data_IF_279598521519
#
_entry.id   IF_279598521519
#
_cell.length_a   1.000
_cell.length_b   1.000
_cell.length_c   1.000
_cell.angle_alpha   90.00
_cell.angle_beta   90.00
_cell.angle_gamma   90.00
#
_symmetry.space_group_name_H-M   'P 1'
#
loop_
_entity.id
_entity.type
_entity.pdbx_description
1 polymer ?
#
# COMPACT_ATOMS: atom_id res chain seq x y z
N UNK A 1 14.66 13.83 33.53
CA UNK A 1 13.59 14.15 32.84
C UNK A 1 13.58 15.14 31.49
N UNK A 2 14.24 14.22 30.48
CA UNK A 2 14.96 14.68 29.29
C UNK A 2 13.34 15.66 28.20
N UNK A 3 13.78 17.09 28.68
CA UNK A 3 12.77 18.16 28.27
C UNK A 3 13.29 17.94 27.14
N UNK A 4 13.02 17.33 25.77
CA UNK A 4 13.14 17.58 24.44
C UNK A 4 12.41 18.37 24.00
N UNK A 5 12.52 19.95 23.34
CA UNK A 5 11.81 21.18 23.23
C UNK A 5 11.51 20.43 21.49
N UNK A 6 10.12 20.08 22.03
CA UNK A 6 9.52 20.12 20.60
C UNK A 6 8.59 20.91 20.17
N UNK A 7 9.20 21.03 18.55
CA UNK A 7 8.16 22.50 18.10
C UNK A 7 6.47 21.94 17.64
N UNK A 8 6.02 23.36 17.69
CA UNK A 8 4.68 23.24 16.83
C UNK A 8 4.38 24.29 15.65
N UNK A 9 3.89 23.63 14.67
CA UNK A 9 4.18 24.41 13.47
C UNK A 9 2.17 24.03 13.38
N UNK A 10 1.39 25.67 13.21
CA UNK A 10 0.55 25.55 13.70
C UNK A 10 -0.38 26.71 12.15
N UNK A 11 -0.64 26.07 11.11
CA UNK A 11 -0.86 26.81 9.81
C UNK A 11 -2.90 26.46 10.22
N UNK A 12 -3.63 28.04 10.08
CA UNK A 12 -4.71 27.85 10.48
C UNK A 12 -6.07 27.80 9.08
N UNK A 13 -5.39 27.14 8.24
CA UNK A 13 -6.40 27.15 6.84
C UNK A 13 -6.13 27.89 6.06
N UNK A 14 -5.89 27.88 4.22
CA UNK A 14 -5.21 28.20 3.06
C UNK A 14 -4.38 27.37 2.45
N UNK A 15 -4.27 27.24 1.31
CA UNK A 15 -3.27 26.41 0.71
C UNK A 15 -1.71 26.88 1.09
N UNK A 16 -1.22 25.99 1.98
CA UNK A 16 -0.25 26.16 2.92
C UNK A 16 1.41 25.33 2.26
N UNK A 17 2.33 25.59 2.26
CA UNK A 17 3.04 25.03 1.42
C UNK A 17 4.94 25.41 2.77
N UNK A 18 5.45 23.76 3.02
CA UNK A 18 6.01 23.55 3.46
C UNK A 18 7.03 23.23 2.41
N UNK A 19 8.53 23.28 2.28
CA UNK A 19 9.77 23.12 1.35
C UNK A 19 10.99 22.69 1.61
N UNK A 20 11.22 21.32 1.56
CA UNK A 20 12.47 21.40 2.24
C UNK A 20 13.42 21.00 0.72
N UNK A 21 14.31 22.30 0.55
CA UNK A 21 15.61 22.23 -0.32
C UNK A 21 16.36 20.31 -0.24
N UNK A 22 16.59 19.97 0.75
CA UNK A 22 16.89 18.71 0.58
C UNK A 22 16.41 17.51 1.45
N UNK A 23 16.01 17.86 2.61
CA UNK A 23 15.28 16.89 3.66
C UNK A 23 14.18 17.50 4.69
N UNK A 24 13.30 17.07 4.91
CA UNK A 24 12.45 17.67 6.06
C UNK A 24 12.44 16.84 7.03
N UNK A 25 12.97 17.06 8.57
CA UNK A 25 12.67 16.32 9.63
C UNK A 25 12.11 17.54 10.92
N UNK A 26 10.83 16.25 11.14
CA UNK A 26 9.63 16.65 11.89
C UNK A 26 10.18 16.62 12.85
N UNK A 27 10.43 17.48 14.10
CA UNK A 27 10.35 17.33 15.65
C UNK A 27 9.53 18.03 16.38
N UNK A 28 7.83 17.18 16.64
CA UNK A 28 7.15 17.95 17.02
C UNK A 28 5.84 17.58 15.94
N UNK A 29 4.67 19.16 16.06
CA UNK A 29 3.78 18.74 15.45
C UNK A 29 3.82 19.39 14.17
N UNK A 30 3.19 19.20 13.47
CA UNK A 30 2.63 19.87 11.96
C UNK A 30 1.16 19.88 12.28
N UNK A 31 0.40 20.67 12.20
CA UNK A 31 -0.79 20.75 11.36
C UNK A 31 -1.77 21.76 10.48
N UNK A 32 -1.58 21.85 9.53
CA UNK A 32 -1.91 22.92 8.40
C UNK A 32 -2.80 23.02 8.31
N UNK A 33 -4.54 22.67 8.32
CA UNK A 33 -5.63 23.04 8.57
C UNK A 33 -6.82 22.59 7.21
N UNK A 34 -7.38 24.05 6.95
CA UNK A 34 -7.89 23.35 5.53
C UNK A 34 -7.68 24.16 4.42
N UNK A 35 -7.46 24.13 3.34
CA UNK A 35 -7.01 24.18 2.32
C UNK A 35 -6.12 23.02 1.47
N UNK A 36 -5.29 23.59 0.05
CA UNK A 36 -4.53 22.30 -0.67
C UNK A 36 -3.27 22.61 -0.37
N UNK A 37 -2.79 21.88 0.69
CA UNK A 37 -1.74 21.44 1.58
C UNK A 37 -0.43 20.76 0.91
N UNK A 38 0.47 21.63 0.74
CA UNK A 38 1.94 20.85 0.34
C UNK A 38 2.85 20.75 0.91
N UNK A 39 3.20 19.41 0.94
CA UNK A 39 5.09 19.37 1.98
C UNK A 39 5.70 18.41 0.99
N UNK A 40 6.65 19.29 0.54
CA UNK A 40 7.62 18.55 -0.62
C UNK A 40 9.36 18.87 -0.10
N UNK A 41 9.99 17.60 -0.46
CA UNK A 41 11.23 17.45 -0.04
C UNK A 41 12.07 17.53 -1.44
N UNK A 42 13.63 17.27 -1.82
CA UNK A 42 14.07 16.86 -2.64
C UNK A 42 14.41 15.21 -2.24
N UNK A 43 15.03 15.02 -1.01
CA UNK A 43 15.78 14.03 -0.80
C UNK A 43 14.21 13.27 0.54
N UNK A 44 14.16 13.36 1.67
CA UNK A 44 13.55 12.45 2.46
C UNK A 44 12.17 13.66 3.24
N UNK A 45 11.70 13.19 3.92
CA UNK A 45 10.68 13.31 4.95
C UNK A 45 10.88 12.27 5.47
N UNK A 46 11.35 13.01 6.90
CA UNK A 46 11.22 12.05 8.31
C UNK A 46 10.38 12.73 9.41
N UNK A 47 9.51 11.42 9.63
CA UNK A 47 9.04 12.17 11.18
C UNK A 47 8.82 10.49 12.01
N UNK A 48 10.42 10.78 13.32
CA UNK A 48 10.14 10.06 13.77
C UNK A 48 10.11 10.26 15.55
N UNK A 49 9.68 9.25 15.95
CA UNK A 49 9.09 9.19 17.74
C UNK A 49 7.41 9.46 17.59
N UNK A 50 7.00 8.57 18.81
CA UNK A 50 5.75 8.51 18.78
C UNK A 50 4.92 10.05 19.13
N UNK A 51 5.75 10.59 19.91
CA UNK A 51 4.87 12.08 20.00
C UNK A 51 5.03 12.64 18.47
N UNK A 52 5.49 12.93 17.32
CA UNK A 52 5.80 13.21 16.04
C UNK A 52 4.41 13.13 15.23
N UNK A 53 4.09 14.44 15.18
CA UNK A 53 2.76 13.94 14.05
C UNK A 53 2.49 15.15 12.91
N UNK A 54 2.48 14.69 11.63
CA UNK A 54 1.71 15.50 11.13
C UNK A 54 0.46 15.45 10.34
N UNK A 55 -0.67 16.89 10.32
CA UNK A 55 -1.98 16.39 10.16
C UNK A 55 -1.88 17.41 9.40
N UNK A 56 -2.63 17.24 7.79
CA UNK A 56 -2.85 18.14 6.77
C UNK A 56 -4.05 19.18 6.77
N UNK A 57 -5.21 18.03 7.13
CA UNK A 57 -6.82 18.27 7.72
C UNK A 57 -7.75 18.12 6.45
N UNK A 58 -8.41 19.14 5.98
CA UNK A 58 -8.81 19.18 4.73
C UNK A 58 -8.62 19.85 3.48
N UNK A 59 -8.40 19.44 2.13
CA UNK A 59 -8.51 19.68 1.41
C UNK A 59 -7.99 18.85 0.12
N UNK A 60 -7.31 18.74 -0.81
CA UNK A 60 -6.76 17.90 -1.33
C UNK A 60 -5.31 17.85 -1.26
N UNK A 61 -4.42 17.54 -0.47
CA UNK A 61 -3.06 17.52 -0.16
C UNK A 61 -2.11 16.87 -0.74
N UNK A 62 -0.93 17.39 -0.67
CA UNK A 62 0.08 16.61 -1.52
C UNK A 62 1.34 16.40 -0.36
N UNK A 63 2.20 15.42 -0.32
CA UNK A 63 3.05 14.87 0.10
C UNK A 63 3.88 14.39 -0.79
N UNK A 64 5.48 15.20 -1.04
CA UNK A 64 6.24 14.63 -2.31
C UNK A 64 7.59 14.75 -1.95
N UNK A 65 8.21 13.54 -2.28
CA UNK A 65 9.74 13.28 -2.29
C UNK A 65 10.23 12.64 -2.74
N UNK A 66 11.25 13.49 -3.85
CA UNK A 66 11.35 12.78 -5.04
C UNK A 66 12.23 11.88 -5.21
N UNK A 67 13.95 11.86 -4.51
CA UNK A 67 14.87 10.75 -4.22
C UNK A 67 15.08 10.38 -3.44
N UNK A 68 14.44 10.68 -2.34
CA UNK A 68 14.43 9.83 -1.43
C UNK A 68 13.35 9.54 -0.35
N UNK A 69 12.97 9.08 0.85
CA UNK A 69 12.11 8.01 1.95
C UNK A 69 11.34 9.43 2.08
N UNK A 70 9.90 9.25 2.48
CA UNK A 70 9.27 9.52 3.49
C UNK A 70 9.52 8.44 4.19
N UNK A 71 9.55 8.43 5.30
CA UNK A 71 10.26 7.60 6.58
C UNK A 71 9.61 7.90 8.08
N UNK A 72 8.40 7.18 8.22
CA UNK A 72 7.70 7.17 9.30
C UNK A 72 8.24 5.89 10.64
N UNK A 73 9.13 6.67 11.56
CA UNK A 73 9.36 5.70 12.65
C UNK A 73 9.53 5.70 13.79
N UNK A 74 9.43 4.41 14.48
CA UNK A 74 9.58 4.62 16.11
C UNK A 74 7.76 5.24 16.70
N UNK A 75 6.72 5.04 15.96
CA UNK A 75 5.19 5.20 16.26
C UNK A 75 4.87 6.32 15.80
N UNK A 76 5.70 7.53 15.00
CA UNK A 76 4.86 8.70 14.73
C UNK A 76 3.17 8.61 13.95
N UNK A 77 2.78 9.53 13.80
CA UNK A 77 1.77 9.80 13.03
C UNK A 77 1.16 10.53 12.22
N UNK A 78 1.04 10.14 10.71
CA UNK A 78 0.45 11.17 9.60
C UNK A 78 -1.05 10.79 8.98
N UNK A 79 -1.11 11.68 9.22
CA UNK A 79 -2.94 12.24 8.27
C UNK A 79 -3.57 13.09 7.23
N UNK A 80 -3.50 12.98 6.46
CA UNK A 80 -3.74 13.73 5.20
C UNK A 80 -5.66 14.20 5.38
N UNK A 81 -6.01 13.57 5.73
CA UNK A 81 -7.59 13.48 6.17
C UNK A 81 -8.59 13.51 5.34
N UNK A 82 -9.24 14.74 4.80
CA UNK A 82 -10.27 14.87 4.03
C UNK A 82 -9.95 15.37 2.69
N UNK A 83 -10.71 14.46 1.93
CA UNK A 83 -10.05 15.39 -0.23
C UNK A 83 -9.33 14.22 -0.27
N UNK A 84 -8.88 14.62 -1.66
CA UNK A 84 -8.52 13.55 -2.53
C UNK A 84 -7.28 14.04 -2.00
N UNK A 85 -6.38 13.44 -1.63
CA UNK A 85 -4.84 13.41 -1.10
C UNK A 85 -3.93 13.02 -2.10
N UNK A 86 -2.97 13.41 -2.01
CA UNK A 86 -1.49 12.50 -2.89
C UNK A 86 -0.28 12.22 -2.06
N UNK A 87 0.34 11.12 -2.10
CA UNK A 87 1.34 10.74 -1.28
C UNK A 87 2.24 10.32 -2.44
N UNK A 88 3.34 10.61 -3.00
CA UNK A 88 4.60 10.11 -4.23
C UNK A 88 5.76 10.86 -3.68
N UNK A 89 6.60 9.53 -4.42
CA UNK A 89 7.38 9.68 -4.71
C UNK A 89 8.78 8.47 -4.81
N UNK A 90 9.80 8.60 -4.10
CA UNK A 90 10.87 7.25 -4.76
C UNK A 90 10.94 5.75 -3.50
N UNK A 91 10.62 6.31 -2.06
CA UNK A 91 10.40 5.13 -0.84
C UNK A 91 9.38 5.65 -0.04
N UNK A 92 8.74 4.98 0.48
CA UNK A 92 7.76 4.85 1.55
C UNK A 92 8.21 3.66 2.23
N UNK A 93 9.07 4.62 3.86
CA UNK A 93 8.97 3.22 4.99
C UNK A 93 7.63 3.26 5.66
N UNK A 94 7.51 2.78 6.41
CA UNK A 94 6.33 2.91 7.41
C UNK A 94 7.01 1.35 8.48
N UNK A 95 7.57 2.20 10.14
CA UNK A 95 8.13 1.44 10.77
C UNK A 95 7.87 1.53 12.35
N UNK A 96 6.87 0.69 12.61
CA UNK A 96 6.34 0.57 13.77
C UNK A 96 5.08 1.99 13.62
N UNK A 97 4.24 2.26 13.21
CA UNK A 97 3.52 3.64 12.98
C UNK A 97 2.12 3.36 12.03
N UNK A 98 1.69 4.19 12.72
CA UNK A 98 -0.48 4.86 11.79
C UNK A 98 -0.26 5.63 10.82
N UNK A 99 -0.47 5.40 9.66
CA UNK A 99 -0.60 6.45 8.62
C UNK A 99 -2.22 6.25 8.23
N UNK A 100 -2.78 7.28 7.94
CA UNK A 100 -3.99 7.08 7.73
C UNK A 100 -4.36 8.72 6.24
N UNK A 101 -4.70 8.21 5.23
CA UNK A 101 -5.13 8.89 3.89
C UNK A 101 -6.65 9.61 4.45
N UNK A 102 -7.80 8.94 4.86
CA UNK A 102 -9.20 9.68 5.30
C UNK A 102 -10.06 9.63 4.71
N UNK A 103 -10.58 10.32 4.27
CA UNK A 103 -11.82 10.11 3.07
C UNK A 103 -11.86 11.14 1.79
N UNK A 104 -11.85 10.40 0.67
CA UNK A 104 -11.69 11.04 -0.66
C UNK A 104 -11.10 10.28 -1.72
N UNK A 105 -11.08 10.38 -2.60
CA UNK A 105 -10.37 9.02 -3.70
C UNK A 105 -8.30 9.41 -3.44
N UNK A 106 -8.03 8.74 -2.67
CA UNK A 106 -6.94 9.32 -1.82
C UNK A 106 -5.75 8.28 -3.20
N UNK A 107 -4.35 9.24 -3.30
CA UNK A 107 -3.67 7.89 -3.83
C UNK A 107 -2.21 8.07 -3.15
N UNK A 108 -1.79 6.86 -3.00
CA UNK A 108 -0.22 6.46 -2.90
C UNK A 108 0.69 6.37 -3.93
N UNK A 109 1.40 6.89 -4.65
CA UNK A 109 2.22 6.45 -5.75
C UNK A 109 3.69 6.30 -5.28
N UNK A 110 4.66 4.76 -5.27
CA UNK A 110 6.08 4.79 -5.02
C UNK A 110 6.32 4.31 -6.42
N UNK A 111 7.46 4.99 -6.60
CA UNK A 111 8.37 4.55 -7.92
C UNK A 111 9.08 3.50 -7.50
N UNK A 112 9.61 3.57 -6.48
CA UNK A 112 11.05 1.79 -5.69
C UNK A 112 9.77 1.34 -4.72
N UNK A 113 10.84 1.08 -3.81
CA UNK A 113 9.76 0.58 -2.63
C UNK A 113 9.10 1.15 -1.74
N UNK A 114 7.69 0.23 -1.22
CA UNK A 114 7.52 0.48 0.09
C UNK A 114 7.74 -0.80 0.94
N UNK A 115 8.08 -0.30 2.27
CA UNK A 115 8.35 -1.16 2.95
C UNK A 115 7.50 -0.91 4.69
N UNK A 116 6.84 -2.00 4.88
CA UNK A 116 5.89 -1.70 6.05
C UNK A 116 6.83 -2.75 7.21
N UNK A 117 7.29 -2.31 8.60
CA UNK A 117 7.00 -3.14 9.83
C UNK A 117 6.29 -2.71 10.82
N UNK A 118 5.15 -3.55 11.26
CA UNK A 118 4.45 -3.43 12.46
C UNK A 118 3.73 -2.15 12.76
N UNK A 119 2.75 -1.99 11.33
CA UNK A 119 2.39 -0.73 10.81
C UNK A 119 0.51 -1.17 10.28
N UNK A 120 0.29 0.43 10.66
CA UNK A 120 -1.57 0.56 10.04
C UNK A 120 -1.13 1.40 8.86
N UNK A 121 -1.54 0.94 7.42
CA UNK A 121 -1.89 1.70 6.68
C UNK A 121 -3.34 1.81 6.56
N UNK A 122 -4.10 2.65 6.50
CA UNK A 122 -5.47 3.36 6.41
C UNK A 122 -5.80 4.27 5.27
N UNK A 123 -6.46 3.69 3.70
CA UNK A 123 -6.82 4.74 2.79
C UNK A 123 -8.18 5.66 2.83
N UNK A 124 -8.86 4.61 3.56
CA UNK A 124 -10.06 5.25 4.34
C UNK A 124 -12.03 4.71 3.22
N UNK A 125 -12.02 6.24 2.94
CA UNK A 125 -13.52 6.12 2.33
C UNK A 125 -13.29 6.62 0.99
N UNK A 126 -13.57 6.27 -0.48
CA UNK A 126 -13.05 6.63 -1.63
C UNK A 126 -13.07 5.80 -2.66
N UNK A 127 -12.77 6.04 -3.57
CA UNK A 127 -12.08 4.62 -4.76
C UNK A 127 -10.35 5.20 -4.85
N UNK A 128 -9.93 4.53 -3.65
CA UNK A 128 -8.39 4.83 -3.59
C UNK A 128 -7.63 3.89 -4.47
N UNK A 129 -6.36 4.47 -4.50
CA UNK A 129 -4.78 3.79 -5.44
C UNK A 129 -3.81 3.90 -4.54
N UNK A 130 -3.68 2.41 -4.27
CA UNK A 130 -2.22 2.02 -3.61
C UNK A 130 -1.38 1.17 -5.03
N UNK A 131 -0.26 2.80 -5.46
CA UNK A 131 0.44 1.83 -6.41
C UNK A 131 2.16 2.18 -5.94
N UNK A 132 2.58 0.86 -6.32
CA UNK A 132 4.36 0.30 -5.92
C UNK A 132 4.93 -0.08 -6.55
N UNK A 133 5.57 0.41 -7.72
CA UNK A 133 6.62 -0.28 -8.53
C UNK A 133 7.72 -1.36 -8.53
N UNK A 134 8.80 -0.55 -7.23
CA UNK A 134 9.82 -1.24 -6.87
C UNK A 134 9.30 -2.13 -6.01
N UNK A 135 8.50 -2.64 -5.50
CA UNK A 135 8.23 -3.50 -4.84
C UNK A 135 7.24 -3.47 -3.11
N UNK A 136 6.39 -3.89 -2.58
CA UNK A 136 5.59 -4.04 -1.27
C UNK A 136 6.74 -4.53 -0.75
N UNK A 137 7.20 -4.37 0.83
CA UNK A 137 7.42 -5.41 1.38
C UNK A 137 6.85 -5.64 3.10
N UNK A 138 6.10 -6.54 3.27
CA UNK A 138 5.27 -6.33 4.21
C UNK A 138 5.32 -7.12 5.60
N UNK A 139 6.15 -6.56 7.07
CA UNK A 139 6.24 -7.50 8.13
C UNK A 139 4.88 -7.18 9.08
N UNK A 140 4.38 -7.90 9.82
CA UNK A 140 3.30 -7.60 10.58
C UNK A 140 2.37 -6.38 10.21
N UNK A 141 2.02 -5.94 8.87
CA UNK A 141 1.70 -4.62 8.65
C UNK A 141 0.17 -4.94 8.18
N UNK A 142 -0.55 -4.25 8.08
CA UNK A 142 -2.13 -4.00 7.83
C UNK A 142 -2.21 -2.64 6.88
N UNK A 143 -3.08 -3.20 5.55
CA UNK A 143 -2.89 -2.31 4.70
C UNK A 143 -4.06 -2.57 4.29
N UNK A 144 -5.39 -1.28 5.12
CA UNK A 144 -7.07 -1.23 4.57
C UNK A 144 -7.08 -0.16 3.54
N UNK A 145 -7.57 -0.60 2.47
CA UNK A 145 -8.39 -0.12 0.95
C UNK A 145 -9.67 1.10 2.32
N UNK A 146 -10.17 -0.01 2.19
CA UNK A 146 -11.56 0.41 3.35
C UNK A 146 -12.74 0.53 2.56
N UNK A 147 -13.65 1.65 2.28
CA UNK A 147 -14.84 1.51 1.36
C UNK A 147 -14.53 2.38 0.02
N UNK A 148 -15.43 1.85 -0.83
CA UNK A 148 -15.19 2.16 -2.59
C UNK A 148 -14.43 1.30 -3.25
N UNK A 149 -14.47 1.60 -4.90
CA UNK A 149 -13.94 0.91 -5.24
C UNK A 149 -12.52 1.20 -5.55
N UNK A 150 -12.05 0.25 -4.71
CA UNK A 150 -9.88 0.36 -4.83
C UNK A 150 -9.48 -0.59 -5.53
N UNK A 151 -8.10 0.36 -5.90
CA UNK A 151 -6.82 -0.85 -6.57
C UNK A 151 -5.63 -0.31 -5.71
N UNK A 152 -5.44 -1.71 -5.45
CA UNK A 152 -3.93 -1.89 -5.22
C UNK A 152 -3.13 -2.68 -6.77
N UNK A 153 -2.40 -1.53 -6.93
CA UNK A 153 -1.51 -2.51 -8.20
C UNK A 153 0.38 -2.28 -8.07
N UNK A 154 0.60 -3.84 -7.82
CA UNK A 154 1.93 -4.11 -7.57
C UNK A 154 2.63 -4.46 -8.89
N UNK A 155 2.00 -4.41 -10.04
CA UNK A 155 2.36 -4.75 -11.32
C UNK A 155 4.19 -4.86 -11.64
N UNK A 156 4.67 -3.99 -11.09
CA UNK A 156 5.86 -3.52 -11.18
C UNK A 156 7.13 -4.27 -10.33
N UNK A 157 6.76 -4.51 -9.37
CA UNK A 157 7.39 -5.14 -8.28
C UNK A 157 7.24 -6.06 -7.55
N UNK A 158 5.87 -5.98 -7.71
CA UNK A 158 5.61 -7.56 -6.65
C UNK A 158 5.30 -7.19 -5.25
N UNK A 159 5.00 -8.38 -4.61
CA UNK A 159 4.44 -8.42 -2.70
C UNK A 159 5.71 -9.38 -2.48
N UNK A 160 6.54 -9.01 -1.03
CA UNK A 160 7.17 -9.73 -0.87
C UNK A 160 6.49 -9.94 0.98
N UNK A 161 5.58 -10.49 1.31
CA UNK A 161 5.78 -10.31 3.10
C UNK A 161 6.59 -11.72 3.89
N UNK A 162 6.74 -11.21 4.98
CA UNK A 162 7.39 -11.99 5.94
C UNK A 162 6.59 -12.78 6.98
N UNK A 163 7.02 -14.16 7.23
CA UNK A 163 6.65 -15.15 7.97
C UNK A 163 6.33 -14.09 9.16
N UNK A 164 5.09 -14.13 10.27
CA UNK A 164 4.66 -13.88 11.25
C UNK A 164 4.06 -14.92 12.18
N UNK A 165 4.67 -15.08 13.36
CA UNK A 165 4.27 -16.09 14.18
C UNK A 165 2.83 -16.15 14.99
N UNK A 166 2.26 -14.52 15.05
CA UNK A 166 1.26 -14.71 15.45
C UNK A 166 0.26 -14.15 14.22
N UNK A 167 0.68 -12.99 13.75
CA UNK A 167 -0.37 -12.60 12.59
C UNK A 167 -0.01 -12.00 11.12
N UNK A 168 -0.22 -12.68 10.14
CA UNK A 168 0.16 -12.39 8.97
C UNK A 168 0.12 -10.88 8.49
N UNK A 169 0.54 -10.74 7.43
CA UNK A 169 0.65 -9.09 6.99
C UNK A 169 -0.62 -9.32 5.97
N UNK A 170 -1.15 -8.73 6.03
CA UNK A 170 -2.60 -8.09 5.47
C UNK A 170 -3.30 -7.03 4.50
N UNK A 171 -3.21 -7.41 3.02
CA UNK A 171 -4.14 -6.12 2.57
C UNK A 171 -5.52 -6.51 2.30
N UNK A 172 -6.09 -5.77 2.92
CA UNK A 172 -7.92 -5.37 3.31
C UNK A 172 -8.46 -4.44 2.06
N UNK A 173 -9.02 -4.91 0.76
CA UNK A 173 -9.46 -3.80 0.07
C UNK A 173 -11.14 -3.29 0.44
N UNK A 174 -11.91 -4.31 1.20
CA UNK A 174 -12.48 -3.58 1.69
C UNK A 174 -14.05 -3.71 1.06
N UNK A 175 -15.10 -2.83 1.62
CA UNK A 175 -16.24 -2.66 1.03
C UNK A 175 -16.34 -1.78 -0.54
N UNK A 176 -16.53 -2.43 -1.85
CA UNK A 176 -16.65 -2.32 -2.97
C UNK A 176 -16.43 -3.38 -4.30
N UNK A 177 -16.37 -2.80 -5.09
CA UNK A 177 -15.66 -3.51 -6.43
C UNK A 177 -14.39 -3.06 -6.65
N UNK A 178 -13.45 -4.24 -6.29
CA UNK A 178 -12.27 -3.61 -5.51
C UNK A 178 -11.04 -4.49 -6.64
N UNK A 179 -9.99 -3.84 -6.73
CA UNK A 179 -9.24 -4.83 -8.03
C UNK A 179 -7.53 -4.79 -7.42
N UNK A 180 -7.11 -5.79 -7.34
CA UNK A 180 -5.43 -6.23 -6.66
C UNK A 180 -4.83 -6.08 -8.32
N UNK A 181 -4.05 -5.80 -8.60
CA UNK A 181 -2.93 -6.24 -9.63
C UNK A 181 -1.85 -6.30 -9.66
N UNK A 182 -0.99 -7.96 -9.64
CA UNK A 182 0.61 -8.19 -9.09
C UNK A 182 0.43 -9.35 -9.33
N UNK A 183 0.83 -10.26 -8.66
CA UNK A 183 1.42 -11.44 -7.81
C UNK A 183 2.36 -12.04 -8.67
N UNK A 184 3.50 -11.97 -9.47
CA UNK A 184 4.41 -12.79 -10.27
C UNK A 184 5.85 -12.26 -10.23
N UNK A 185 6.12 -11.24 -9.67
CA UNK A 185 7.77 -10.98 -9.41
C UNK A 185 7.92 -11.33 -7.94
N UNK A 186 8.67 -12.22 -7.73
CA UNK A 186 9.47 -12.90 -6.65
C UNK A 186 10.65 -12.11 -6.74
N UNK A 187 10.24 -11.11 -5.09
CA UNK A 187 11.83 -11.18 -4.58
C UNK A 187 11.94 -12.21 -3.98
N UNK A 188 13.95 -12.12 -4.55
CA UNK A 188 14.17 -12.99 -3.47
C UNK A 188 14.46 -12.72 -2.51
N UNK A 189 13.47 -13.76 -1.43
CA UNK A 189 14.00 -13.71 -0.14
C UNK A 189 15.25 -13.65 0.14
N UNK A 190 15.94 -12.78 0.83
CA UNK A 190 17.29 -12.09 1.20
C UNK A 190 17.49 -13.07 2.38
N UNK A 191 16.39 -14.03 3.05
CA UNK A 191 16.79 -14.62 4.73
C UNK A 191 16.07 -15.83 3.99
N UNK A 192 16.93 -16.95 3.14
CA UNK A 192 15.78 -18.49 3.01
C UNK A 192 16.27 -18.94 4.53
N UNK A 193 17.33 -18.85 5.38
CA UNK A 193 17.81 -19.63 6.44
C UNK A 193 16.71 -19.57 7.69
N UNK A 194 15.57 -18.87 7.35
CA UNK A 194 14.38 -18.76 8.37
C UNK A 194 13.19 -19.41 8.25
N UNK A 195 13.68 -19.89 6.95
CA UNK A 195 11.86 -20.65 6.41
C UNK A 195 10.77 -19.74 5.86
N UNK A 196 10.75 -20.00 4.03
CA UNK A 196 9.67 -19.15 3.51
C UNK A 196 9.45 -18.07 3.15
N UNK A 197 8.89 -17.60 2.06
CA UNK A 197 9.00 -16.30 1.69
C UNK A 197 7.06 -15.75 2.17
N UNK A 198 6.69 -15.09 3.53
CA UNK A 198 5.82 -14.74 4.18
C UNK A 198 4.91 -14.78 3.15
N UNK A 199 3.58 -15.43 3.06
CA UNK A 199 2.36 -15.17 2.73
C UNK A 199 1.55 -13.78 3.37
N UNK A 200 1.28 -12.43 2.75
CA UNK A 200 0.37 -11.67 3.04
C UNK A 200 -0.93 -12.46 2.12
N UNK A 201 -2.05 -12.26 3.03
CA UNK A 201 -3.44 -12.67 3.49
C UNK A 201 -3.82 -10.91 2.08
N UNK A 202 -4.34 -11.46 1.15
CA UNK A 202 -5.74 -10.52 0.25
C UNK A 202 -6.99 -10.97 0.50
N UNK A 203 -7.21 -9.92 1.18
CA UNK A 203 -8.76 -9.66 1.18
C UNK A 203 -10.17 -8.75 0.69
N UNK A 204 -10.63 -9.54 -0.49
CA UNK A 204 -11.83 -8.28 -0.66
C UNK A 204 -12.56 -7.95 -0.38
N UNK A 205 -13.34 -8.95 0.73
CA UNK A 205 -14.52 -8.39 1.38
C UNK A 205 -16.19 -7.97 0.74
N UNK A 206 -16.67 -7.08 0.87
CA UNK A 206 -17.93 -7.12 -0.02
C UNK A 206 -17.74 -6.27 -1.13
N UNK A 207 -18.45 -6.70 -2.20
CA UNK A 207 -18.56 -6.33 -3.70
C UNK A 207 -18.23 -7.40 -4.60
N UNK A 208 -17.79 -7.13 -5.81
CA UNK A 208 -17.17 -7.84 -6.97
C UNK A 208 -15.89 -7.84 -7.26
N UNK A 209 -14.97 -8.18 -6.31
CA UNK A 209 -13.39 -8.09 -6.04
C UNK A 209 -12.53 -8.76 -7.38
N UNK A 210 -11.78 -8.48 -7.88
CA UNK A 210 -11.04 -8.60 -8.99
C UNK A 210 -9.47 -9.25 -8.65
N UNK A 211 -8.93 -10.01 -8.68
CA UNK A 211 -7.56 -10.67 -9.17
C UNK A 211 -6.93 -10.65 -10.50
N UNK A 212 -6.14 -9.42 -10.75
CA UNK A 212 -5.36 -9.34 -11.78
C UNK A 212 -4.32 -9.74 -11.92
N UNK A 213 -3.94 -10.78 -12.87
CA UNK A 213 -2.32 -11.85 -12.51
C UNK A 213 -1.75 -10.86 -14.08
N UNK A 214 -0.47 -10.84 -14.20
CA UNK A 214 0.55 -10.88 -14.99
C UNK A 214 0.58 -12.25 -15.77
N UNK A 215 1.20 -12.14 -17.08
CA UNK A 215 1.79 -13.14 -17.79
C UNK A 215 2.17 -13.75 -16.80
N UNK A 216 1.72 -15.27 -17.17
CA UNK A 216 2.22 -16.57 -16.08
C UNK A 216 1.37 -17.84 -16.55
N UNK A 217 1.56 -18.46 -15.78
CA UNK A 217 0.61 -19.62 -15.33
C UNK A 217 0.16 -19.95 -13.66
N UNK A 218 -0.62 -20.34 -13.38
CA UNK A 218 -0.96 -20.22 -12.08
C UNK A 218 -2.07 -20.70 -11.55
N UNK A 219 -1.87 -21.70 -10.47
CA UNK A 219 -2.56 -22.52 -9.77
C UNK A 219 -3.85 -21.98 -9.22
N UNK A 220 -5.06 -22.32 -9.77
CA UNK A 220 -5.75 -21.45 -8.84
C UNK A 220 -6.95 -22.49 -7.61
N UNK A 221 -6.86 -22.02 -6.44
CA UNK A 221 -7.31 -23.03 -5.50
C UNK A 221 -8.32 -22.15 -4.50
N UNK A 222 -9.35 -22.59 -3.77
CA UNK A 222 -10.55 -21.86 -3.61
C UNK A 222 -9.66 -20.54 -2.48
N UNK A 223 -8.88 -20.72 -1.85
CA UNK A 223 -8.23 -19.85 -0.90
C UNK A 223 -6.98 -19.04 -1.29
N UNK A 224 -6.52 -19.48 -2.42
CA UNK A 224 -4.99 -19.22 -2.55
C UNK A 224 -5.04 -19.42 -4.33
N UNK A 225 -3.47 -18.46 -4.93
CA UNK A 225 -3.26 -18.62 -5.94
C UNK A 225 -2.03 -18.84 -6.20
N UNK A 226 -1.44 -19.90 -6.83
CA UNK A 226 0.31 -20.07 -6.92
C UNK A 226 0.99 -19.87 -8.16
N UNK A 227 2.35 -19.60 -7.99
CA UNK A 227 3.31 -20.07 -9.68
C UNK A 227 4.14 -21.44 -8.77
N UNK A 228 5.24 -21.95 -9.55
CA UNK A 228 5.84 -22.91 -8.82
C UNK A 228 7.42 -21.82 -8.45
N UNK A 229 7.23 -20.56 -7.74
CA UNK A 229 7.69 -20.15 -6.86
C UNK A 229 7.18 -19.34 -5.79
N UNK A 230 5.87 -18.82 -6.10
CA UNK A 230 5.34 -17.99 -4.88
C UNK A 230 3.63 -18.34 -4.61
N UNK A 231 3.15 -18.15 -3.12
CA UNK A 231 1.77 -18.33 -3.17
C UNK A 231 1.23 -17.12 -3.20
N UNK A 232 0.02 -17.39 -2.90
CA UNK A 232 -1.37 -15.79 -2.91
C UNK A 232 -2.73 -16.26 -2.24
N UNK A 233 -2.37 -16.85 -0.84
CA UNK A 233 -3.86 -16.81 -0.23
C UNK A 233 -4.50 -15.38 -0.29
N UNK A 234 -5.72 -16.00 -0.35
CA UNK A 234 -6.61 -14.75 -0.69
C UNK A 234 -7.96 -15.11 -0.50
N UNK A 235 -8.78 -14.14 0.13
CA UNK A 235 -10.57 -14.47 0.41
C UNK A 235 -11.25 -13.47 0.11
N UNK A 236 -12.53 -14.11 -0.41
CA UNK A 236 -13.51 -12.85 -1.07
C UNK A 236 -12.97 -12.41 -2.11
N UNK A 237 -12.64 -13.18 -3.17
CA UNK A 237 -12.87 -12.73 -4.92
C UNK A 237 -13.83 -13.70 -5.27
N UNK A 238 -14.47 -12.71 -6.50
CA UNK A 238 -15.19 -13.45 -7.40
C UNK A 238 -14.96 -13.38 -8.81
N UNK A 239 -13.42 -12.74 -9.02
CA UNK A 239 -13.15 -12.52 -10.28
C UNK A 239 -11.58 -12.92 -10.44
N UNK A 240 -11.13 -13.23 -11.34
CA UNK A 240 -10.03 -13.27 -11.98
C UNK A 240 -9.50 -13.21 -13.44
N UNK A 241 -8.21 -12.89 -13.68
CA UNK A 241 -8.03 -12.10 -14.99
C UNK A 241 -6.45 -11.62 -15.54
N UNK A 242 -6.33 -11.56 -16.53
CA UNK A 242 -5.06 -10.71 -17.33
C UNK A 242 -4.98 -9.46 -17.52
N UNK A 243 -3.69 -8.83 -16.97
CA UNK A 243 -3.84 -7.34 -17.00
C UNK A 243 -4.70 -6.46 -18.66
N UNK A 244 -4.83 -7.14 -19.40
CA UNK A 244 -5.65 -7.00 -20.50
C UNK A 244 -6.70 -7.41 -20.88
N UNK A 245 -6.78 -8.56 -20.11
CA UNK A 245 -8.49 -9.50 -20.87
C UNK A 245 -8.26 -11.08 -20.09
N UNK A 246 -9.38 -10.91 -20.65
CA UNK A 246 -9.97 -12.22 -20.06
C UNK A 246 -10.11 -13.15 -18.71
N UNK A 247 -11.67 -12.62 -18.34
CA UNK A 247 -12.28 -12.27 -16.88
C UNK A 247 -12.97 -13.94 -16.94
N UNK A 248 -12.75 -14.13 -15.85
CA UNK A 248 -13.28 -15.57 -15.43
C UNK A 248 -14.03 -15.71 -13.91
N UNK A 249 -14.81 -16.57 -13.42
CA UNK A 249 -15.14 -16.16 -12.40
C UNK A 249 -14.14 -16.86 -11.54
N UNK A 250 -14.26 -16.60 -10.07
CA UNK A 250 -13.07 -17.16 -9.09
C UNK A 250 -13.20 -18.83 -9.15
N UNK A 251 -12.73 -19.49 -9.44
CA UNK A 251 -12.57 -21.35 -9.88
C UNK A 251 -11.30 -21.65 -9.42
N UNK A 252 -11.50 -23.12 -8.93
CA UNK A 252 -10.26 -23.85 -9.12
C UNK A 252 -9.73 -24.51 -9.87
N UNK A 253 -8.61 -23.91 -10.85
CA UNK A 253 -7.94 -24.50 -11.88
C UNK A 253 -6.71 -24.03 -12.49
N UNK A 254 -6.38 -23.75 -13.77
CA UNK A 254 -5.21 -23.65 -14.08
C UNK A 254 -5.39 -22.13 -15.26
N UNK A 255 -5.14 -20.66 -14.57
CA UNK A 255 -5.08 -19.69 -15.31
C UNK A 255 -3.62 -19.59 -15.80
N UNK A 256 -3.48 -19.33 -17.37
CA UNK A 256 -2.66 -18.64 -18.38
C UNK A 256 -3.02 -17.92 -18.34
N UNK A 257 -1.99 -16.84 -18.05
CA UNK A 257 -2.33 -15.02 -18.85
C UNK A 257 -0.62 -14.96 -19.84
N UNK A 258 -1.03 -14.96 -20.72
CA UNK A 258 0.03 -15.01 -22.14
C UNK A 258 0.80 -13.32 -22.33
N UNK A 259 1.41 -13.12 -23.48
CA UNK A 259 2.42 -11.99 -23.51
C UNK A 259 1.92 -11.09 -23.99
N UNK A 260 0.68 -10.72 -24.58
CA UNK A 260 -0.68 -10.06 -24.75
C UNK A 260 -1.31 -9.40 -23.29
N UNK A 261 -1.36 -10.05 -22.13
CA UNK A 261 -1.55 -10.35 -21.02
C UNK A 261 -3.07 -10.48 -21.12
N UNK A 262 -3.55 -11.29 -21.99
CA UNK A 262 -5.44 -11.78 -22.17
C UNK A 262 -5.04 -13.22 -21.19
N UNK A 263 -5.68 -13.47 -20.30
CA UNK A 263 -6.21 -14.68 -19.80
C UNK A 263 -7.16 -15.61 -20.34
N UNK A 264 -6.57 -16.72 -20.25
CA UNK A 264 -6.98 -18.66 -20.60
C UNK A 264 -7.37 -19.07 -19.22
N UNK A 265 -8.34 -19.63 -19.45
CA UNK A 265 -8.61 -20.65 -18.05
C UNK A 265 -8.87 -21.84 -18.09
N UNK A 266 -8.43 -23.03 -17.62
CA UNK A 266 -9.23 -24.30 -17.20
C UNK A 266 -9.52 -24.72 -16.13
N UNK A 267 -10.62 -25.11 -16.11
CA UNK A 267 -10.84 -25.45 -14.63
C UNK A 267 -10.81 -26.85 -14.61
N UNK A 268 -10.54 -26.94 -12.92
CA UNK A 268 -10.64 -27.87 -12.59
C UNK A 268 -11.52 -29.20 -12.64
N UNK A 269 -11.56 -30.52 -13.30
CA UNK A 269 -12.63 -31.89 -13.85
C UNK A 269 -12.98 -31.77 -12.63
N UNK A 270 -14.36 -31.77 -12.33
CA UNK A 270 -14.98 -32.25 -10.20
C UNK A 270 -14.83 -33.70 -10.61
#
# INVERSE_FOLDING_TARGET
MDIRRRGSIKLRGGDDKIKGRSSILVKGLIRMGAGHDVITSQKNIVIYEEANRVKLGRGHDIIRFNKGCLCLETAPELETGKGNDLITGNRLRLDNTDMSMGAGNDRIDIAGEMTGNITGLGMGSGNDHLRVQGGLRLDWTFIGMGSGNDTVNLLGGGLDAAWAQEELPTIDLGEGDDQFIGFASSFPNPDPENGGGGEAILIGNTGIDTVVLPTGVYTVAPTEIRTSVASLPLNGFEVMGGIHGGRFPYAAGILTVDNSGIASFAAAVA
#
